data_IF_468439548686
#
_entry.id   IF_468439548686
#
_cell.length_a   1.000
_cell.length_b   1.000
_cell.length_c   1.000
_cell.angle_alpha   90.00
_cell.angle_beta   90.00
_cell.angle_gamma   90.00
#
_symmetry.space_group_name_H-M   'P 1'
#
loop_
_entity.id
_entity.type
_entity.pdbx_description
1 polymer ?
#
# COMPACT_ATOMS: atom_id res chain seq x y z
N UNK A 1 21.24 11.46 15.37
CA UNK A 1 20.18 11.39 14.58
C UNK A 1 19.53 10.06 14.63
N UNK A 2 20.17 9.35 15.83
CA UNK A 2 19.62 7.59 15.96
C UNK A 2 18.24 7.60 16.86
N UNK A 3 17.49 8.90 17.63
CA UNK A 3 16.15 9.22 18.56
C UNK A 3 15.08 9.15 17.48
N UNK A 4 14.84 9.15 16.49
CA UNK A 4 13.52 9.67 15.76
C UNK A 4 12.99 8.26 15.30
N UNK A 5 13.14 6.89 15.13
CA UNK A 5 12.73 5.58 15.08
C UNK A 5 12.03 5.12 16.01
N UNK A 6 10.59 5.25 16.14
CA UNK A 6 9.60 4.60 16.72
C UNK A 6 9.64 3.09 17.52
N UNK A 7 9.53 2.49 16.15
CA UNK A 7 8.85 0.80 15.76
C UNK A 7 9.66 0.62 14.66
N UNK A 8 9.98 -0.71 14.97
CA UNK A 8 10.06 -1.36 13.40
C UNK A 8 9.66 -3.04 13.10
N UNK A 9 8.62 -3.16 12.44
CA UNK A 9 8.00 -4.45 12.40
C UNK A 9 8.48 -5.02 10.93
N UNK A 10 8.62 -6.55 10.87
CA UNK A 10 8.55 -6.92 9.49
C UNK A 10 7.40 -7.97 9.28
N UNK A 11 6.46 -8.10 9.09
CA UNK A 11 4.97 -8.80 9.42
C UNK A 11 5.14 -10.37 8.60
N UNK A 12 6.18 -9.81 7.14
CA UNK A 12 6.43 -11.23 6.41
C UNK A 12 7.38 -10.61 5.78
N UNK A 13 7.68 -11.90 4.51
CA UNK A 13 8.57 -11.56 3.89
C UNK A 13 8.58 -10.14 2.25
N UNK A 14 7.50 -10.01 2.32
CA UNK A 14 6.58 -9.09 1.57
C UNK A 14 6.25 -7.17 1.92
N UNK A 15 6.10 -7.66 3.74
CA UNK A 15 5.62 -6.42 4.17
C UNK A 15 6.30 -5.78 5.20
N UNK A 16 6.50 -4.74 5.44
CA UNK A 16 7.12 -4.21 7.11
C UNK A 16 7.35 -2.88 6.86
N UNK A 17 7.16 -2.33 8.21
CA UNK A 17 6.91 -1.29 8.76
C UNK A 17 7.81 -0.56 9.66
N UNK A 18 7.99 1.02 9.49
CA UNK A 18 8.83 1.99 10.17
C UNK A 18 8.10 2.98 10.57
N UNK A 19 8.40 2.87 11.82
CA UNK A 19 7.46 4.43 12.59
C UNK A 19 8.32 5.10 12.88
N UNK A 20 8.18 6.54 12.70
CA UNK A 20 9.53 7.16 12.68
C UNK A 20 8.85 8.95 13.51
N UNK A 21 9.62 9.76 13.60
CA UNK A 21 9.44 10.99 14.11
C UNK A 21 10.20 12.00 13.40
N UNK A 22 9.76 12.65 12.47
CA UNK A 22 10.70 13.63 11.60
C UNK A 22 10.08 15.26 11.92
N UNK A 23 10.94 16.08 12.54
CA UNK A 23 10.29 17.07 12.71
C UNK A 23 9.26 16.77 13.91
N UNK A 24 7.73 17.71 13.92
CA UNK A 24 6.75 18.01 15.23
C UNK A 24 6.11 16.84 14.62
N UNK A 25 6.17 15.92 13.60
CA UNK A 25 5.13 14.75 13.35
C UNK A 25 5.66 13.53 13.52
N UNK A 26 4.67 12.48 13.55
CA UNK A 26 5.15 11.04 13.58
C UNK A 26 4.86 10.73 12.32
N UNK A 27 4.89 9.66 11.97
CA UNK A 27 5.19 8.85 10.31
C UNK A 27 5.04 7.36 10.44
N UNK A 28 4.08 7.01 9.86
CA UNK A 28 4.72 5.29 9.69
C UNK A 28 4.55 5.02 7.97
N UNK A 29 5.63 4.95 7.89
CA UNK A 29 5.95 3.99 6.61
C UNK A 29 5.35 2.43 6.58
N UNK A 30 4.38 1.86 5.47
CA UNK A 30 4.29 0.74 5.32
C UNK A 30 4.93 0.28 4.26
N UNK A 31 6.25 -0.62 3.96
CA UNK A 31 6.34 -1.35 2.70
C UNK A 31 5.88 -2.38 2.14
N UNK A 32 5.38 -2.50 1.00
CA UNK A 32 4.57 -3.77 0.90
C UNK A 32 5.17 -3.91 -0.59
N UNK A 33 5.37 -5.02 -1.01
CA UNK A 33 5.57 -5.92 -2.15
C UNK A 33 4.59 -6.97 -2.18
N UNK A 34 3.32 -6.36 -3.49
CA UNK A 34 2.30 -6.85 -3.80
C UNK A 34 2.97 -8.27 -4.40
N UNK A 35 1.68 -9.48 -4.61
CA UNK A 35 1.83 -10.42 -5.43
C UNK A 35 2.11 -10.02 -6.81
N UNK A 36 2.62 -10.57 -7.80
CA UNK A 36 2.57 -10.54 -9.13
C UNK A 36 1.01 -10.56 -9.87
N UNK A 37 0.60 -10.16 -10.85
CA UNK A 37 -1.18 -9.99 -11.14
C UNK A 37 -1.17 -11.65 -12.20
N UNK A 38 -0.11 -12.27 -12.49
CA UNK A 38 -0.07 -13.42 -12.49
C UNK A 38 -0.51 -14.48 -11.19
N UNK A 39 -0.21 -13.75 -10.06
CA UNK A 39 -0.95 -14.82 -8.95
C UNK A 39 -2.09 -14.63 -8.17
N UNK A 40 -2.63 -13.54 -8.93
CA UNK A 40 -4.08 -13.22 -8.86
C UNK A 40 -4.82 -14.42 -9.35
N UNK A 41 -4.58 -15.06 -10.47
CA UNK A 41 -5.09 -16.06 -11.02
C UNK A 41 -4.99 -17.71 -10.32
N UNK A 42 -3.44 -17.94 -10.02
CA UNK A 42 -2.92 -19.29 -9.79
C UNK A 42 -3.18 -19.63 -8.28
N UNK A 43 -3.02 -18.15 -7.63
CA UNK A 43 -2.90 -18.62 -5.92
C UNK A 43 -4.09 -16.98 -5.44
N UNK A 44 -5.26 -17.31 -5.92
CA UNK A 44 -5.79 -15.80 -5.56
C UNK A 44 -6.40 -15.70 -4.24
N UNK A 45 -6.33 -16.96 -3.44
CA UNK A 45 -6.61 -16.95 -1.62
C UNK A 45 -5.80 -16.55 -1.31
N UNK A 46 -3.96 -16.72 -1.20
CA UNK A 46 -3.15 -16.23 -0.69
C UNK A 46 -2.69 -14.85 -1.30
N UNK A 47 -2.94 -14.41 -2.27
CA UNK A 47 -2.61 -12.96 -2.59
C UNK A 47 -4.04 -12.59 -1.93
N UNK A 48 -5.60 -12.69 -2.01
CA UNK A 48 -6.41 -11.88 -1.35
C UNK A 48 -5.86 -11.57 0.29
N UNK A 49 -5.73 -12.79 0.97
CA UNK A 49 -4.96 -12.60 2.31
C UNK A 49 -3.58 -11.41 2.66
N UNK A 50 -3.04 -11.61 1.29
CA UNK A 50 -1.61 -10.60 1.52
C UNK A 50 -2.38 -9.36 1.56
N UNK A 51 -3.24 -8.79 0.86
CA UNK A 51 -4.14 -7.61 0.51
C UNK A 51 -4.81 -7.26 1.65
N UNK A 52 -5.45 -8.55 2.12
CA UNK A 52 -6.00 -8.00 3.24
C UNK A 52 -5.45 -7.79 5.10
N UNK A 53 -4.03 -8.74 4.89
CA UNK A 53 -3.25 -8.25 5.63
C UNK A 53 -2.59 -6.69 6.10
N UNK A 54 -2.40 -6.29 4.70
CA UNK A 54 -2.26 -4.62 4.56
C UNK A 54 -3.20 -3.90 4.86
N UNK A 55 -4.42 -4.17 4.59
CA UNK A 55 -5.38 -3.25 5.06
C UNK A 55 -5.40 -3.25 6.78
N UNK A 56 -5.17 -4.59 7.05
CA UNK A 56 -5.07 -4.67 8.35
C UNK A 56 -4.22 -4.22 9.68
N UNK A 57 -2.93 -3.69 8.30
CA UNK A 57 -1.90 -3.57 8.64
C UNK A 57 -2.05 -1.64 8.82
N UNK A 58 -2.78 -1.00 8.05
CA UNK A 58 -3.36 0.19 7.48
C UNK A 58 -3.49 0.60 8.97
N UNK A 59 -5.23 -0.07 9.03
CA UNK A 59 -5.69 -0.04 10.30
C UNK A 59 -4.86 0.03 11.62
N UNK A 60 -4.13 -0.14 11.78
CA UNK A 60 -3.50 -0.36 13.12
C UNK A 60 -2.19 0.81 13.40
N UNK A 61 -2.09 1.54 11.85
CA UNK A 61 -1.13 3.09 12.33
C UNK A 61 -2.19 3.63 13.36
N UNK A 62 -1.18 4.25 14.41
CA UNK A 62 -1.74 5.33 14.98
C UNK A 62 -2.24 6.44 14.35
N UNK A 63 -3.62 7.14 14.77
CA UNK A 63 -4.48 8.37 14.02
C UNK A 63 -3.89 8.84 13.84
N UNK A 64 -2.62 9.45 14.65
CA UNK A 64 -2.21 10.41 14.93
C UNK A 64 -1.30 10.89 13.51
N UNK A 65 -0.38 9.52 13.13
CA UNK A 65 0.48 9.29 12.34
C UNK A 65 0.01 9.70 10.69
N UNK A 66 1.27 10.21 10.20
CA UNK A 66 0.89 10.33 8.62
C UNK A 66 1.71 9.12 8.10
N UNK A 67 0.48 8.32 6.86
CA UNK A 67 0.87 7.33 6.90
C UNK A 67 1.66 7.29 5.19
N UNK A 68 2.87 6.49 5.26
CA UNK A 68 3.13 6.65 3.68
C UNK A 68 3.05 5.19 3.27
N UNK A 69 2.64 4.83 2.43
CA UNK A 69 2.41 3.58 1.69
C UNK A 69 3.54 3.50 0.59
N UNK A 70 4.57 2.78 0.45
CA UNK A 70 5.25 2.44 -0.57
C UNK A 70 5.92 1.01 -0.40
N UNK A 71 6.56 0.91 -1.58
CA UNK A 71 6.96 -0.36 -2.65
C UNK A 71 6.72 -0.46 -3.96
N UNK A 72 6.21 -1.75 -3.99
CA UNK A 72 6.38 -2.42 -5.05
C UNK A 72 5.02 -2.94 -5.35
N UNK A 73 3.81 -2.65 -6.15
CA UNK A 73 2.97 -2.85 -6.19
C UNK A 73 2.29 -3.87 -7.04
N UNK A 74 3.24 -4.07 -7.97
CA UNK A 74 3.02 -5.02 -9.24
C UNK A 74 1.85 -4.42 -10.47
N UNK A 75 1.15 -2.98 -9.83
CA UNK A 75 -0.19 -2.43 -10.38
C UNK A 75 0.16 -1.22 -11.48
N UNK A 76 -0.81 -1.88 -12.56
CA UNK A 76 -1.16 -0.83 -13.29
C UNK A 76 -2.16 -0.03 -13.29
N UNK A 77 -2.20 0.95 -13.26
CA UNK A 77 -2.89 2.26 -13.12
C UNK A 77 -3.08 2.70 -14.41
N UNK A 78 -4.84 2.41 -14.90
CA UNK A 78 -5.40 3.59 -16.04
C UNK A 78 -5.71 4.28 -15.97
N UNK A 79 -6.27 5.14 -17.46
CA UNK A 79 -6.63 6.26 -17.58
C UNK A 79 -8.11 5.72 -17.12
N UNK A 80 -8.67 5.08 -16.52
CA UNK A 80 -10.46 5.08 -16.47
C UNK A 80 -10.97 6.12 -15.97
N UNK A 81 -12.16 6.51 -16.52
CA UNK A 81 -12.73 7.99 -16.04
C UNK A 81 -13.20 7.44 -14.01
N UNK A 82 -14.06 6.42 -13.89
CA UNK A 82 -14.27 5.62 -12.77
C UNK A 82 -13.49 5.97 -11.43
N UNK A 83 -12.13 6.12 -12.17
CA UNK A 83 -10.79 6.13 -10.94
C UNK A 83 -9.79 7.65 -10.49
N UNK A 84 -10.80 8.42 -11.42
CA UNK A 84 -9.76 9.64 -11.94
C UNK A 84 -9.67 10.70 -10.42
N UNK A 85 -10.98 10.40 -9.47
CA UNK A 85 -11.23 11.16 -8.02
C UNK A 85 -9.85 10.78 -7.34
N UNK A 86 -8.78 9.21 -7.56
CA UNK A 86 -8.18 8.60 -6.79
C UNK A 86 -6.65 8.94 -6.73
N UNK A 87 -6.81 8.36 -9.29
CA UNK A 87 -5.62 8.57 -9.18
C UNK A 87 -5.06 10.01 -10.11
N UNK A 88 -6.08 10.36 -10.34
CA UNK A 88 -5.43 12.07 -10.77
C UNK A 88 -5.54 11.89 -12.80
N UNK A 89 -5.03 12.63 -13.50
CA UNK A 89 -5.69 12.76 -14.71
C UNK A 89 -4.40 12.14 -15.34
N UNK A 90 -3.26 11.84 -15.14
CA UNK A 90 -1.67 11.55 -15.69
C UNK A 90 -1.47 10.25 -15.47
N UNK A 91 -1.97 8.90 -15.23
CA UNK A 91 -1.79 7.60 -14.98
C UNK A 91 -0.93 6.98 -16.62
N UNK A 92 0.13 6.29 -16.00
CA UNK A 92 1.31 5.88 -17.17
C UNK A 92 0.11 4.86 -18.01
N UNK A 93 -0.48 4.23 -17.73
CA UNK A 93 -1.12 2.91 -18.63
C UNK A 93 -2.64 3.31 -19.05
N UNK A 94 -2.88 2.91 -19.97
CA UNK A 94 -4.22 2.51 -20.44
C UNK A 94 -5.33 1.94 -19.85
N UNK A 95 -5.19 0.70 -18.95
CA UNK A 95 -5.88 0.64 -18.45
C UNK A 95 -5.73 -0.19 -17.35
N UNK A 96 -6.43 -0.07 -15.86
CA UNK A 96 -6.01 -0.63 -14.55
C UNK A 96 -5.82 -2.48 -14.74
N UNK A 97 -4.82 -2.88 -13.91
CA UNK A 97 -4.97 -3.98 -14.03
C UNK A 97 -5.30 -4.87 -12.25
N UNK A 98 -5.70 -6.16 -12.15
CA UNK A 98 -6.48 -6.40 -10.81
C UNK A 98 -5.61 -5.94 -9.59
N UNK A 99 -4.10 -5.81 -9.53
CA UNK A 99 -3.47 -5.01 -8.21
C UNK A 99 -3.28 -3.68 -8.24
N UNK A 100 -3.80 -2.90 -9.41
CA UNK A 100 -3.81 -1.61 -9.56
C UNK A 100 -5.63 -1.19 -9.38
N UNK A 101 -6.50 -1.75 -9.18
CA UNK A 101 -7.67 -2.09 -8.46
C UNK A 101 -7.77 -2.21 -7.18
N UNK A 102 -6.81 -3.29 -6.90
CA UNK A 102 -6.88 -3.23 -5.44
C UNK A 102 -6.25 -1.90 -4.57
N UNK A 103 -4.80 -1.44 -4.78
CA UNK A 103 -4.20 -0.03 -4.68
C UNK A 103 -5.62 0.56 -4.83
N UNK A 104 -5.91 1.52 -5.53
CA UNK A 104 -7.06 1.88 -5.76
C UNK A 104 -8.02 2.34 -4.40
N UNK A 105 -8.32 0.74 -4.33
CA UNK A 105 -9.38 0.72 -3.46
C UNK A 105 -8.81 0.61 -2.31
N UNK A 106 -7.69 0.27 -2.03
CA UNK A 106 -6.89 0.74 -0.34
C UNK A 106 -7.04 2.60 -0.40
N UNK A 107 -6.60 3.01 -0.94
CA UNK A 107 -6.22 4.81 -1.36
C UNK A 107 -7.33 5.45 -1.26
N UNK A 108 -8.46 4.27 -1.88
CA UNK A 108 -9.96 4.85 -1.47
C UNK A 108 -10.39 5.24 0.23
N UNK A 109 -10.05 4.26 1.00
CA UNK A 109 -10.18 3.78 2.16
C UNK A 109 -9.62 4.34 3.40
N UNK A 110 -8.67 5.01 2.91
CA UNK A 110 -7.32 5.79 3.50
C UNK A 110 -7.87 7.53 4.19
#
# INVERSE_FOLDING_TARGET
MINSILDFSSSCGRMSTLSFKSMNKAYTMVNFHAPTNESNKKEAESTDKLWEKLEETLDKVPKHHSIILLGDFNAQVGRERKYNNIVGDYPAHKRTNKNGERLIDVCKNC
#
